data_IF_979395600504
#
_entry.id   IF_979395600504
#
_cell.length_a   1.000
_cell.length_b   1.000
_cell.length_c   1.000
_cell.angle_alpha   90.00
_cell.angle_beta   90.00
_cell.angle_gamma   90.00
#
_symmetry.space_group_name_H-M   'P 1'
#
loop_
_entity.id
_entity.type
_entity.pdbx_description
1 polymer ?
#
# COMPACT_ATOMS: atom_id res chain seq x y z
N UNK A 1 1.76 -13.39 -9.80
CA UNK A 1 0.39 -13.03 -8.86
C UNK A 1 1.34 -12.25 -7.73
N UNK A 2 2.15 -12.16 -6.86
CA UNK A 2 2.87 -12.19 -5.29
C UNK A 2 2.42 -10.05 -5.22
N UNK A 3 2.92 -9.84 -6.64
CA UNK A 3 2.43 -8.20 -6.81
C UNK A 3 0.93 -8.03 -6.64
N UNK A 4 0.00 -8.82 -7.55
CA UNK A 4 -1.14 -8.48 -7.28
C UNK A 4 -2.10 -8.92 -6.04
N UNK A 5 -1.58 -9.70 -5.43
CA UNK A 5 -2.21 -10.18 -3.94
C UNK A 5 -2.08 -9.02 -3.20
N UNK A 6 -0.47 -8.65 -3.05
CA UNK A 6 -0.19 -6.86 -2.78
C UNK A 6 -0.89 -5.88 -2.90
N UNK A 7 -0.76 -5.86 -3.94
CA UNK A 7 -1.92 -4.60 -4.45
C UNK A 7 -3.50 -4.36 -3.81
N UNK A 8 -4.18 -5.62 -3.74
CA UNK A 8 -5.55 -6.15 -3.23
C UNK A 8 -5.27 -5.94 -1.60
N UNK A 9 -4.41 -6.24 -0.55
CA UNK A 9 -3.45 -6.06 0.43
C UNK A 9 -3.75 -4.55 0.85
N UNK A 10 -3.25 -3.84 -0.27
CA UNK A 10 -3.34 -2.30 0.29
C UNK A 10 -5.05 -1.68 0.28
N UNK A 11 -5.72 -2.18 -1.30
CA UNK A 11 -7.13 -1.84 -1.06
C UNK A 11 -7.60 -1.73 0.00
N UNK A 12 -7.31 -3.42 0.81
CA UNK A 12 -7.88 -3.40 2.07
C UNK A 12 -7.50 -2.60 3.16
N UNK A 13 -6.09 -1.73 3.00
CA UNK A 13 -5.56 -1.18 3.83
C UNK A 13 -5.98 0.25 3.70
N UNK A 14 -6.38 0.94 2.35
CA UNK A 14 -6.83 1.87 2.26
C UNK A 14 -8.28 2.00 2.50
N UNK A 15 -9.01 0.93 2.47
CA UNK A 15 -10.52 0.92 2.86
C UNK A 15 -10.80 1.42 4.57
N UNK A 16 -10.03 0.64 4.78
CA UNK A 16 -10.00 0.46 6.45
C UNK A 16 -9.79 1.59 6.94
N UNK A 17 -8.48 2.32 6.13
CA UNK A 17 -8.12 3.86 6.77
C UNK A 17 -9.15 4.87 6.83
N UNK A 18 -10.45 4.79 5.50
CA UNK A 18 -11.10 5.25 5.61
C UNK A 18 -12.35 5.12 6.60
N UNK A 19 -12.19 3.80 6.97
CA UNK A 19 -13.14 3.63 8.46
C UNK A 19 -12.82 4.24 9.14
N UNK A 20 -11.84 4.18 9.33
CA UNK A 20 -11.46 4.51 10.86
C UNK A 20 -11.16 5.95 11.06
N UNK A 21 -10.38 6.68 9.95
CA UNK A 21 -10.03 8.58 10.01
C UNK A 21 -12.08 9.30 9.91
N UNK A 22 -13.06 8.33 9.36
CA UNK A 22 -14.40 8.64 9.25
C UNK A 22 -14.99 8.98 10.29
N UNK A 23 -14.58 7.45 11.21
CA UNK A 23 -15.18 7.99 12.54
C UNK A 23 -14.83 8.76 13.51
N UNK A 24 -13.64 9.37 13.06
CA UNK A 24 -13.03 10.29 14.03
C UNK A 24 -14.31 11.44 14.07
N UNK A 25 -14.87 12.01 13.12
CA UNK A 25 -15.69 12.99 12.93
C UNK A 25 -16.82 12.73 13.97
N UNK A 26 -17.12 11.73 14.36
CA UNK A 26 -17.79 11.42 15.46
C UNK A 26 -17.50 10.74 16.81
N UNK A 27 -16.29 11.17 16.98
CA UNK A 27 -15.55 10.69 17.81
C UNK A 27 -15.63 9.32 18.23
N UNK A 28 -15.61 8.53 17.03
CA UNK A 28 -16.22 6.87 17.59
C UNK A 28 -14.37 6.33 17.55
N UNK A 29 -14.41 4.99 18.58
CA UNK A 29 -13.12 4.29 18.18
C UNK A 29 -12.95 3.79 17.23
N UNK A 30 -11.71 3.32 16.87
CA UNK A 30 -11.27 3.09 15.71
C UNK A 30 -11.63 1.35 15.80
N UNK A 31 -11.51 0.55 16.76
CA UNK A 31 -12.30 -0.97 16.98
C UNK A 31 -13.70 -1.03 17.06
N UNK A 32 -14.23 0.01 16.40
CA UNK A 32 -15.84 -0.15 16.15
C UNK A 32 -16.02 -0.92 15.14
N UNK A 33 -17.37 -1.77 15.04
CA UNK A 33 -17.68 -3.14 14.06
C UNK A 33 -18.17 -1.54 12.67
N UNK A 34 -18.23 -0.81 12.79
CA UNK A 34 -18.13 0.24 11.74
C UNK A 34 -17.03 0.54 11.08
N UNK A 35 -15.96 0.36 10.83
CA UNK A 35 -14.60 0.29 10.29
C UNK A 35 -14.79 -0.58 9.15
N UNK A 36 -15.18 -1.79 9.83
CA UNK A 36 -15.50 -2.81 8.32
C UNK A 36 -16.65 -2.36 7.15
N UNK A 37 -17.52 -2.47 7.99
CA UNK A 37 -18.61 -1.62 7.27
C UNK A 37 -18.37 -0.43 6.62
N UNK A 38 -17.72 0.72 7.02
CA UNK A 38 -17.41 1.85 5.90
C UNK A 38 -16.88 1.70 5.07
N UNK A 39 -15.40 0.50 5.37
CA UNK A 39 -14.64 -0.38 4.42
C UNK A 39 -15.09 -1.04 3.40
N UNK A 40 -16.24 -1.37 3.79
CA UNK A 40 -16.69 -2.13 2.31
C UNK A 40 -17.81 -1.21 1.44
N UNK A 41 -18.29 -0.77 2.24
CA UNK A 41 -18.91 0.45 1.13
C UNK A 41 -18.24 1.06 0.32
N UNK A 42 -17.35 1.36 0.85
CA UNK A 42 -15.72 2.07 0.26
C UNK A 42 -15.48 1.35 -1.14
N UNK A 43 -15.29 0.25 -0.76
CA UNK A 43 -14.72 -0.61 -1.90
C UNK A 43 -16.02 -1.19 -3.14
N UNK A 44 -17.01 -1.20 -2.60
CA UNK A 44 -18.81 -1.28 -2.95
C UNK A 44 -18.55 -0.12 -3.90
N UNK A 45 -18.42 1.23 -3.39
CA UNK A 45 -18.43 2.82 -4.36
C UNK A 45 -17.53 2.70 -5.52
N UNK A 46 -15.78 1.66 -5.01
CA UNK A 46 -15.16 2.00 -6.12
C UNK A 46 -15.49 0.85 -7.20
N UNK A 47 -16.07 -0.23 -6.77
CA UNK A 47 -16.49 -1.01 -7.72
C UNK A 47 -17.21 -0.60 -8.87
N UNK A 48 -18.62 -0.04 -8.51
CA UNK A 48 -19.52 0.53 -8.86
C UNK A 48 -18.79 1.97 -10.07
N UNK A 49 -17.47 2.53 -9.69
CA UNK A 49 -17.15 3.71 -10.00
C UNK A 49 -16.26 2.88 -11.02
N UNK A 50 -15.75 2.14 -10.95
CA UNK A 50 -14.81 1.24 -12.19
C UNK A 50 -15.70 0.60 -13.19
N UNK A 51 -16.91 -0.03 -12.98
CA UNK A 51 -17.71 -0.76 -13.77
C UNK A 51 -18.17 0.67 -14.74
N UNK A 52 -18.73 1.75 -14.31
CA UNK A 52 -18.89 3.16 -14.95
C UNK A 52 -18.16 3.70 -16.24
N UNK A 53 -17.05 3.78 -16.26
CA UNK A 53 -15.57 3.97 -17.02
C UNK A 53 -15.15 4.71 -16.51
N UNK A 54 -13.91 4.52 -17.80
CA UNK A 54 -12.11 5.26 -17.71
C UNK A 54 -11.89 6.41 -17.60
N UNK A 55 -12.53 7.42 -18.76
CA UNK A 55 -12.43 8.97 -18.57
C UNK A 55 -12.76 9.62 -17.48
N UNK A 56 -13.61 9.56 -16.63
CA UNK A 56 -13.76 10.27 -15.14
C UNK A 56 -12.82 10.06 -14.27
N UNK A 57 -12.37 9.04 -14.21
CA UNK A 57 -11.65 8.37 -13.09
C UNK A 57 -10.35 9.32 -13.21
N UNK A 58 -9.87 9.16 -14.49
CA UNK A 58 -8.41 9.29 -15.02
C UNK A 58 -8.47 11.20 -14.31
N UNK A 59 -9.46 11.99 -14.84
CA UNK A 59 -9.32 13.48 -15.04
C UNK A 59 -9.65 13.56 -13.12
N UNK A 60 -10.29 12.81 -12.31
CA UNK A 60 -10.80 12.71 -10.69
C UNK A 60 -9.52 12.67 -10.37
N UNK A 61 -8.71 11.68 -10.71
CA UNK A 61 -7.60 10.89 -10.05
C UNK A 61 -6.50 12.35 -10.03
N UNK A 62 -6.19 12.79 -11.13
CA UNK A 62 -4.88 13.74 -11.17
C UNK A 62 -5.47 15.18 -10.39
N UNK A 63 -6.59 15.92 -10.55
CA UNK A 63 -7.11 16.78 -9.15
C UNK A 63 -6.99 16.23 -7.94
N UNK A 64 -7.72 15.45 -8.00
CA UNK A 64 -7.72 15.10 -6.05
C UNK A 64 -6.31 14.66 -6.10
N UNK A 65 -5.37 14.35 -6.89
CA UNK A 65 -3.78 13.68 -6.46
C UNK A 65 -3.01 15.26 -5.83
N UNK A 66 -3.21 16.03 -6.30
CA UNK A 66 -2.87 17.87 -6.52
C UNK A 66 -3.13 17.61 -4.86
N UNK A 67 -4.93 18.15 -4.57
CA UNK A 67 -5.01 18.55 -3.42
C UNK A 67 -4.59 17.49 -2.51
N UNK A 68 -4.69 16.14 -2.75
CA UNK A 68 -3.83 15.23 -1.44
C UNK A 68 -2.60 16.18 -0.78
N UNK A 69 -1.52 16.32 -1.82
CA UNK A 69 -0.36 16.99 -1.68
C UNK A 69 -0.43 18.49 -1.01
N UNK A 70 -1.13 19.38 -1.54
CA UNK A 70 -1.71 20.26 -1.23
C UNK A 70 -2.09 20.46 0.50
N UNK A 71 -2.82 19.35 0.54
CA UNK A 71 -3.75 19.36 1.93
C UNK A 71 -2.66 18.96 3.24
N UNK A 72 -2.69 17.59 2.57
CA UNK A 72 -0.95 17.22 3.78
C UNK A 72 0.42 18.22 3.92
N UNK A 73 0.69 19.30 3.03
CA UNK A 73 1.46 20.09 3.20
C UNK A 73 1.06 21.44 4.20
N UNK A 74 -0.33 21.58 3.62
CA UNK A 74 -1.06 22.40 4.46
C UNK A 74 -1.14 22.08 6.17
N UNK A 75 -1.43 20.82 6.09
CA UNK A 75 -1.59 19.90 7.75
C UNK A 75 0.03 19.95 8.32
N UNK A 76 1.05 19.85 7.66
CA UNK A 76 2.67 20.20 8.11
C UNK A 76 2.94 21.10 8.65
N UNK A 77 2.69 22.03 7.91
CA UNK A 77 3.07 23.74 7.94
C UNK A 77 2.22 24.49 9.29
N UNK A 78 1.02 24.13 9.23
CA UNK A 78 -0.25 24.56 10.30
C UNK A 78 0.30 23.84 11.40
N UNK A 79 0.70 22.79 11.34
CA UNK A 79 1.31 21.67 12.65
C UNK A 79 2.19 22.37 13.12
N UNK A 80 3.12 22.48 12.40
CA UNK A 80 4.53 23.08 12.83
C UNK A 80 4.81 24.59 13.28
N UNK A 81 3.54 25.51 12.26
CA UNK A 81 3.34 26.56 12.80
C UNK A 81 3.05 26.74 14.73
N UNK A 82 2.13 25.82 14.69
CA UNK A 82 1.87 25.88 16.55
C UNK A 82 2.59 25.31 17.24
N UNK A 83 3.19 24.28 16.82
CA UNK A 83 4.64 24.10 17.35
C UNK A 83 5.94 25.22 17.45
N UNK A 84 5.62 25.54 16.55
CA UNK A 84 6.52 26.81 16.80
C UNK A 84 7.77 26.59 16.60
N UNK A 85 7.94 25.88 15.43
CA UNK A 85 8.59 24.85 14.84
C UNK A 85 9.83 24.59 15.17
N UNK A 86 9.79 23.82 16.42
CA UNK A 86 10.41 22.81 17.66
C UNK A 86 11.08 21.63 16.30
N UNK A 87 11.96 21.58 16.76
CA UNK A 87 12.99 20.11 16.52
C UNK A 87 12.72 19.05 17.32
N UNK A 88 12.29 19.58 18.57
CA UNK A 88 12.27 18.43 19.69
C UNK A 88 10.96 17.82 19.86
N UNK A 89 10.61 16.71 19.95
CA UNK A 89 9.49 16.30 19.99
C UNK A 89 8.78 16.56 21.19
N UNK A 90 7.51 16.44 21.47
CA UNK A 90 6.39 17.28 22.34
C UNK A 90 6.49 16.19 23.69
N UNK A 91 6.51 17.34 24.96
CA UNK A 91 6.84 16.89 26.20
C UNK A 91 6.13 15.55 26.51
N UNK A 92 6.56 14.66 27.39
CA UNK A 92 5.97 13.66 27.78
C UNK A 92 6.23 12.32 26.42
N UNK A 93 6.89 12.33 25.49
CA UNK A 93 7.67 11.61 24.89
C UNK A 93 8.43 10.45 25.59
N UNK A 94 8.08 9.22 26.39
CA UNK A 94 8.77 8.54 27.17
C UNK A 94 10.32 8.33 26.51
N UNK A 95 11.05 8.07 27.52
CA UNK A 95 12.57 7.63 27.17
C UNK A 95 12.05 6.42 25.95
N UNK A 96 13.60 6.60 24.86
CA UNK A 96 13.73 5.89 23.37
C UNK A 96 14.54 4.57 24.70
N UNK A 97 14.55 4.42 25.62
CA UNK A 97 14.96 3.23 26.38
C UNK A 97 14.64 1.86 26.04
N UNK A 98 13.31 1.86 25.41
CA UNK A 98 12.89 0.35 24.98
C UNK A 98 12.37 0.32 23.35
N UNK A 99 13.36 1.24 22.87
CA UNK A 99 14.03 1.05 21.24
C UNK A 99 14.83 -0.22 20.85
N UNK A 100 14.85 -1.03 20.62
CA UNK A 100 15.83 -1.99 20.00
C UNK A 100 16.29 -1.42 18.93
N UNK A 101 17.40 -1.63 18.32
CA UNK A 101 18.26 -1.53 17.19
C UNK A 101 17.24 -2.54 16.11
N UNK A 102 16.58 -3.71 16.57
CA UNK A 102 15.77 -4.53 15.87
C UNK A 102 14.83 -4.18 15.63
N UNK A 103 13.88 -3.31 16.25
CA UNK A 103 12.67 -2.63 16.12
C UNK A 103 12.51 -1.83 15.27
N UNK A 104 13.91 -0.46 15.43
CA UNK A 104 14.11 0.38 14.34
C UNK A 104 13.99 -0.35 13.36
N UNK A 105 14.99 -1.30 12.94
CA UNK A 105 14.97 -1.98 12.00
C UNK A 105 13.60 -2.74 11.02
N UNK A 106 13.21 -2.94 11.66
CA UNK A 106 11.62 -3.67 12.01
C UNK A 106 11.14 -2.59 11.21
N UNK A 107 11.22 -1.24 11.94
CA UNK A 107 9.85 -0.20 11.10
C UNK A 107 9.97 -0.03 9.82
N UNK A 108 11.61 -0.08 9.24
CA UNK A 108 12.04 0.37 7.79
C UNK A 108 10.73 -0.34 7.09
N UNK A 109 10.72 -1.46 7.11
CA UNK A 109 9.27 -2.45 6.13
C UNK A 109 8.01 -1.70 6.43
N UNK A 110 7.58 -0.95 7.37
CA UNK A 110 6.27 -0.77 6.78
C UNK A 110 6.53 1.10 6.64
N UNK A 111 7.50 1.47 6.49
CA UNK A 111 8.16 2.99 5.55
C UNK A 111 7.95 2.29 4.46
N UNK A 112 9.18 1.07 3.57
CA UNK A 112 8.94 1.07 2.54
C UNK A 112 7.76 0.73 1.88
N UNK A 113 6.74 -0.24 2.16
CA UNK A 113 5.21 0.03 2.05
C UNK A 113 4.81 1.22 1.97
N UNK A 114 4.71 2.13 2.55
CA UNK A 114 4.16 3.62 2.61
C UNK A 114 4.85 4.32 0.95
N UNK A 115 5.96 3.52 0.30
CA UNK A 115 6.63 4.49 -0.85
C UNK A 115 5.76 2.75 -1.87
N UNK A 116 5.16 2.19 -1.38
CA UNK A 116 4.36 1.54 -2.85
C UNK A 116 3.37 1.78 -3.73
N UNK A 117 3.78 1.63 -4.69
CA UNK A 117 2.72 2.63 -5.96
C UNK A 117 3.51 2.95 -7.10
N UNK A 118 4.71 3.48 -6.53
CA UNK A 118 5.68 3.78 -7.88
C UNK A 118 5.82 2.60 -9.21
N UNK A 119 5.53 1.03 -8.39
CA UNK A 119 5.15 -0.27 -9.61
C UNK A 119 4.25 0.16 -10.95
N UNK A 120 3.21 0.99 -10.03
CA UNK A 120 1.93 1.04 -11.18
C UNK A 120 2.42 2.08 -12.05
N UNK A 121 3.27 3.62 -12.29
CA UNK A 121 4.21 3.60 -13.24
C UNK A 121 4.47 2.85 -14.06
N UNK A 122 5.46 1.69 -13.98
CA UNK A 122 5.92 0.62 -15.33
C UNK A 122 4.86 0.04 -15.54
N UNK A 123 4.12 -0.18 -14.84
CA UNK A 123 2.44 -0.89 -15.78
C UNK A 123 2.07 0.45 -16.76
N UNK A 124 1.86 1.03 -16.51
CA UNK A 124 1.67 1.97 -17.55
C UNK A 124 2.54 2.33 -18.71
N UNK A 125 3.98 1.98 -19.06
CA UNK A 125 4.69 2.35 -19.52
C UNK A 125 4.31 3.00 -21.33
N UNK A 126 3.44 1.81 -21.57
CA UNK A 126 3.15 1.98 -22.94
C UNK A 126 2.21 3.31 -23.04
N UNK A 127 1.85 3.55 -22.45
CA UNK A 127 0.87 5.12 -22.40
C UNK A 127 2.25 6.22 -22.47
N UNK A 128 3.38 6.33 -21.86
CA UNK A 128 4.25 7.19 -21.58
C UNK A 128 5.58 7.15 -22.74
N UNK A 129 5.56 9.03 -23.19
CA UNK A 129 6.13 9.56 -24.37
C UNK A 129 7.93 8.53 -23.86
N UNK A 130 8.72 8.45 -24.65
CA UNK A 130 9.72 7.92 -24.68
C UNK A 130 10.10 7.43 -23.31
N UNK A 131 9.21 6.09 -22.90
CA UNK A 131 9.49 5.06 -21.49
C UNK A 131 10.61 5.15 -21.09
N UNK A 132 11.53 4.52 -21.87
CA UNK A 132 12.63 4.60 -21.39
C UNK A 132 13.89 5.14 -20.84
N UNK A 133 13.39 6.45 -20.57
CA UNK A 133 13.59 7.90 -20.07
C UNK A 133 12.67 8.48 -18.89
N UNK A 134 11.94 8.31 -19.18
CA UNK A 134 10.41 9.05 -18.24
C UNK A 134 10.26 8.19 -17.30
N UNK A 135 9.86 6.79 -17.75
CA UNK A 135 9.24 6.04 -16.23
C UNK A 135 10.61 6.78 -15.23
N UNK A 136 12.01 6.03 -15.11
CA UNK A 136 12.91 6.37 -14.15
C UNK A 136 13.03 7.71 -13.43
N UNK A 137 12.53 8.71 -14.14
CA UNK A 137 12.59 10.10 -14.16
C UNK A 137 11.24 10.15 -13.11
N UNK A 138 10.41 9.66 -13.31
CA UNK A 138 8.75 10.03 -13.08
C UNK A 138 9.01 9.39 -11.20
N UNK A 139 9.36 8.00 -11.69
CA UNK A 139 9.75 7.11 -10.26
C UNK A 139 10.56 7.62 -9.13
N UNK A 140 11.70 8.43 -9.58
CA UNK A 140 12.49 9.15 -8.76
C UNK A 140 11.75 10.39 -8.28
N UNK A 141 11.54 11.30 -8.79
CA UNK A 141 10.43 12.22 -8.50
C UNK A 141 9.41 12.08 -7.41
N UNK A 142 8.53 10.80 -7.56
CA UNK A 142 7.55 10.63 -7.04
C UNK A 142 7.62 10.29 -5.88
N UNK A 143 9.50 9.41 -5.59
CA UNK A 143 9.43 9.01 -4.28
C UNK A 143 10.20 10.70 -3.80
N UNK A 144 11.31 11.09 -4.36
CA UNK A 144 11.59 12.40 -3.54
C UNK A 144 10.31 13.52 -2.78
N UNK A 145 9.63 13.40 -3.65
CA UNK A 145 8.35 14.44 -3.61
C UNK A 145 7.77 13.59 -2.35
N UNK A 146 7.50 12.24 -2.17
CA UNK A 146 6.66 11.74 -1.24
C UNK A 146 7.60 11.58 0.49
N UNK A 147 8.74 10.98 -0.03
CA UNK A 147 9.49 11.59 1.21
C UNK A 147 9.44 13.20 1.66
N UNK A 148 9.84 13.91 0.65
CA UNK A 148 9.67 15.47 1.59
C UNK A 148 8.50 15.47 2.13
N UNK A 149 7.40 15.03 2.19
CA UNK A 149 6.08 15.41 2.45
C UNK A 149 6.02 14.51 3.70
N UNK A 150 6.26 13.24 3.43
CA UNK A 150 6.29 12.16 4.40
C UNK A 150 7.47 12.51 6.02
N UNK A 151 8.34 13.23 5.65
CA UNK A 151 9.08 13.30 6.56
C UNK A 151 8.56 15.27 7.32
N UNK A 152 8.36 15.63 6.45
CA UNK A 152 6.99 17.17 6.93
C UNK A 152 6.44 17.09 7.91
N UNK A 153 5.30 15.65 7.72
CA UNK A 153 4.58 15.08 8.07
C UNK A 153 4.42 14.39 9.70
N UNK A 154 5.35 13.82 9.60
CA UNK A 154 6.38 13.12 10.92
C UNK A 154 6.62 14.27 11.78
N UNK A 155 7.34 15.13 11.18
CA UNK A 155 7.54 16.14 12.32
C UNK A 155 6.51 17.41 12.39
N UNK A 156 5.55 17.28 12.06
CA UNK A 156 4.58 17.80 12.22
C UNK A 156 3.90 16.98 13.46
N UNK A 157 3.38 16.18 13.23
CA UNK A 157 3.00 14.99 14.35
C UNK A 157 3.96 14.96 15.28
N UNK A 158 5.02 14.71 15.09
CA UNK A 158 5.84 14.36 16.69
C UNK A 158 6.49 15.70 17.22
N UNK A 159 6.03 16.86 16.93
CA UNK A 159 6.38 17.97 17.62
C UNK A 159 4.84 18.54 18.47
N UNK A 160 3.30 17.99 17.99
CA UNK A 160 2.15 18.14 18.42
C UNK A 160 1.90 17.26 19.22
N UNK A 161 2.14 16.00 19.59
CA UNK A 161 1.62 14.76 20.13
C UNK A 161 2.84 13.99 20.84
N UNK A 162 3.03 13.70 22.40
CA UNK A 162 3.94 12.46 22.85
C UNK A 162 3.86 11.36 22.25
N UNK A 163 4.85 10.32 22.67
CA UNK A 163 4.86 9.32 21.55
C UNK A 163 3.96 8.03 22.32
N UNK A 164 3.69 8.12 23.26
CA UNK A 164 2.20 7.51 23.80
C UNK A 164 0.97 7.73 23.21
N UNK A 165 0.43 8.82 22.93
CA UNK A 165 -0.92 9.54 22.32
C UNK A 165 -0.43 9.01 20.64
N UNK A 166 1.10 9.11 20.17
CA UNK A 166 1.02 8.55 18.42
C UNK A 166 0.59 7.22 18.86
N UNK A 167 1.21 6.40 19.49
CA UNK A 167 1.02 5.33 19.51
C UNK A 167 -0.78 4.72 19.95
N UNK A 168 -1.07 5.51 20.74
CA UNK A 168 -2.36 5.01 21.21
C UNK A 168 -3.70 5.68 19.55
N UNK A 169 -3.33 6.69 18.88
CA UNK A 169 -3.81 6.84 17.91
C UNK A 169 -3.58 6.74 16.83
N UNK A 170 -2.42 5.64 16.46
CA UNK A 170 -1.71 4.96 15.62
C UNK A 170 -2.12 4.56 14.16
N UNK A 171 -4.01 4.22 14.39
CA UNK A 171 -4.51 4.20 13.15
C UNK A 171 -5.14 5.41 12.83
N UNK A 172 -5.03 6.89 13.34
CA UNK A 172 -5.67 8.13 12.92
C UNK A 172 -4.86 9.10 13.58
N UNK A 173 -3.14 9.00 13.50
CA UNK A 173 -2.48 9.87 14.41
C UNK A 173 -2.80 11.23 13.85
N UNK A 174 -2.51 11.25 12.58
CA UNK A 174 -2.76 12.87 11.78
C UNK A 174 -4.16 13.75 11.88
N UNK A 175 -4.98 13.34 12.40
CA UNK A 175 -6.02 13.45 13.02
C UNK A 175 -6.14 14.14 14.63
N UNK A 176 -5.63 13.25 15.27
CA UNK A 176 -4.94 13.57 16.38
C UNK A 176 -4.17 14.72 16.75
N UNK A 177 -3.18 14.55 15.80
CA UNK A 177 -2.13 15.41 15.91
C UNK A 177 -2.68 16.83 15.23
N UNK A 178 -3.64 16.93 14.88
CA UNK A 178 -4.61 18.35 14.40
C UNK A 178 -5.03 18.68 15.12
N UNK A 179 -5.52 18.03 16.46
CA UNK A 179 -6.19 18.46 17.97
C UNK A 179 -5.85 19.64 18.53
N UNK A 180 -4.40 19.77 18.69
CA UNK A 180 -3.91 21.15 19.74
C UNK A 180 -3.80 22.27 18.57
N UNK A 181 -3.84 22.38 17.64
CA UNK A 181 -3.97 23.55 16.53
C UNK A 181 -5.11 24.56 16.67
N UNK A 182 -6.16 23.75 16.17
CA UNK A 182 -7.59 24.35 15.99
C UNK A 182 -8.19 23.77 16.41
N UNK A 183 -8.43 22.62 17.20
CA UNK A 183 -9.77 21.50 18.05
C UNK A 183 -10.04 20.81 16.60
N UNK A 184 -11.15 20.60 16.91
CA UNK A 184 -12.26 19.74 16.08
C UNK A 184 -12.45 20.24 14.38
N UNK A 185 -12.18 21.73 14.33
CA UNK A 185 -11.99 21.82 12.68
C UNK A 185 -10.66 21.67 11.91
N UNK A 186 -9.44 21.19 12.91
CA UNK A 186 -8.32 20.66 12.57
C UNK A 186 -9.00 19.62 12.27
N UNK A 187 -9.44 18.67 13.03
CA UNK A 187 -9.52 17.41 13.37
C UNK A 187 -10.88 16.82 11.66
N UNK A 188 -11.50 17.96 11.68
CA UNK A 188 -12.98 17.62 10.04
C UNK A 188 -11.67 18.12 9.11
N UNK A 189 -10.55 19.08 9.06
CA UNK A 189 -9.87 19.32 7.94
C UNK A 189 -9.07 17.97 7.73
N UNK A 190 -8.39 17.64 8.45
CA UNK A 190 -7.61 16.42 8.19
C UNK A 190 -8.49 15.34 7.86
N UNK A 191 -9.61 14.65 8.39
CA UNK A 191 -10.27 13.64 8.06
C UNK A 191 -10.70 13.70 6.57
N UNK A 192 -11.10 15.10 6.20
CA UNK A 192 -12.00 15.22 4.92
C UNK A 192 -10.62 15.26 4.03
N UNK A 193 -9.51 15.62 4.25
CA UNK A 193 -8.12 15.02 3.18
C UNK A 193 -8.23 13.73 3.16
N UNK A 194 -7.98 12.82 4.45
CA UNK A 194 -7.76 11.36 4.72
C UNK A 194 -8.92 10.70 3.54
N UNK A 195 -10.17 11.59 4.14
CA UNK A 195 -11.38 10.97 3.07
C UNK A 195 -10.69 10.48 1.74
N UNK A 196 -10.97 12.04 1.14
CA UNK A 196 -10.75 12.04 -0.66
C UNK A 196 -9.34 11.72 -0.98
N UNK A 197 -8.41 11.37 -0.40
CA UNK A 197 -7.21 10.32 -0.07
C UNK A 197 -7.74 9.02 -0.37
N UNK A 198 -8.56 8.63 0.71
CA UNK A 198 -8.69 7.13 0.51
C UNK A 198 -9.38 6.95 -0.47
N UNK A 199 -10.33 7.63 -0.92
CA UNK A 199 -11.61 7.62 -2.03
C UNK A 199 -10.94 7.13 -3.46
N UNK A 200 -10.02 8.37 -3.58
CA UNK A 200 -9.51 8.42 -5.10
C UNK A 200 -8.24 7.26 -4.82
N UNK A 201 -7.44 7.01 -3.68
CA UNK A 201 -6.83 6.46 -4.06
C UNK A 201 -6.85 4.56 -4.34
N UNK A 202 -8.03 4.13 -3.28
CA UNK A 202 -8.65 2.79 -4.01
C UNK A 202 -9.39 3.19 -5.16
N UNK A 203 -9.94 3.62 -5.93
CA UNK A 203 -10.60 3.77 -7.11
C UNK A 203 -9.08 3.53 -8.04
N UNK A 204 -8.04 4.24 -7.80
CA UNK A 204 -7.28 3.79 -8.79
C UNK A 204 -6.84 2.99 -8.49
N UNK A 205 -5.89 2.47 -7.64
CA UNK A 205 -6.06 0.85 -7.22
C UNK A 205 -6.69 -0.14 -8.19
N UNK A 206 -7.72 -0.02 -7.31
CA UNK A 206 -9.02 -1.35 -8.21
C UNK A 206 -8.67 -1.05 -9.05
N UNK A 207 -8.71 -0.24 -10.33
CA UNK A 207 -8.73 0.23 -11.84
C UNK A 207 -6.93 -0.39 -11.94
N UNK A 208 -5.91 -0.22 -11.61
CA UNK A 208 -4.84 -0.59 -12.00
C UNK A 208 -4.60 -1.77 -11.81
N UNK A 209 -5.08 -2.73 -10.68
CA UNK A 209 -4.52 -3.91 -10.07
C UNK A 209 -6.11 -5.09 -11.06
N UNK A 210 -7.23 -4.66 -11.78
CA UNK A 210 -7.87 -5.44 -12.48
C UNK A 210 -7.28 -5.05 -14.00
N UNK A 211 -6.45 -4.42 -14.63
CA UNK A 211 -6.02 -3.96 -15.91
C UNK A 211 -4.64 -4.94 -15.51
N UNK A 212 -3.80 -5.45 -14.42
CA UNK A 212 -2.97 -5.61 -14.75
C UNK A 212 -3.46 -7.48 -14.83
N UNK A 213 -4.24 -7.86 -13.76
CA UNK A 213 -4.79 -8.92 -13.55
C UNK A 213 -5.07 -9.42 -14.95
N UNK A 214 -5.82 -8.57 -15.63
CA UNK A 214 -6.21 -9.02 -17.11
C UNK A 214 -5.27 -9.37 -18.28
N UNK A 215 -4.11 -8.08 -18.13
CA UNK A 215 -2.93 -8.66 -18.88
C UNK A 215 -2.10 -9.89 -18.26
N UNK A 216 -2.22 -10.28 -17.45
CA UNK A 216 -1.74 -11.27 -17.13
C UNK A 216 -2.25 -12.50 -17.16
N UNK A 217 -3.48 -12.37 -17.52
CA UNK A 217 -4.49 -13.47 -18.27
C UNK A 217 -5.22 -13.96 -19.41
N UNK A 218 -4.68 -12.48 -19.60
CA UNK A 218 -4.70 -12.69 -21.42
C UNK A 218 -3.13 -13.33 -21.99
N UNK A 219 -2.01 -13.38 -20.89
CA UNK A 219 -0.57 -13.77 -21.49
C UNK A 219 0.04 -15.12 -20.90
N UNK A 220 -1.58 -15.80 -20.63
CA UNK A 220 -1.89 -16.85 -19.81
C UNK A 220 -0.97 -17.12 -18.45
N UNK A 221 -0.35 -16.44 -17.77
CA UNK A 221 0.63 -16.73 -17.04
C UNK A 221 -0.25 -16.85 -15.51
N UNK A 222 -2.23 -16.41 -15.11
CA UNK A 222 -2.45 -16.96 -14.63
C UNK A 222 -3.74 -17.41 -15.36
N UNK A 223 -4.44 -18.29 -14.11
CA UNK A 223 -5.82 -19.17 -14.39
C UNK A 223 -7.25 -18.14 -14.21
N UNK A 224 -7.68 -18.12 -15.39
CA UNK A 224 -9.08 -17.44 -15.12
C UNK A 224 -10.17 -18.48 -15.69
N UNK A 225 -11.09 -18.36 -14.95
CA UNK A 225 -12.46 -19.27 -14.55
C UNK A 225 -13.62 -18.08 -15.21
N UNK A 226 -14.84 -17.93 -16.07
CA UNK A 226 -15.95 -17.45 -15.90
C UNK A 226 -16.68 -17.27 -15.18
N UNK A 227 -16.87 -18.43 -14.35
CA UNK A 227 -18.07 -18.67 -13.40
C UNK A 227 -19.56 -17.96 -13.92
N UNK A 228 -19.46 -18.37 -15.54
CA UNK A 228 -20.84 -17.96 -15.67
C UNK A 228 -21.10 -16.33 -16.04
N UNK A 229 -19.93 -15.28 -15.46
CA UNK A 229 -20.06 -14.20 -15.34
C UNK A 229 -19.94 -13.30 -16.81
N UNK A 230 -21.14 -12.29 -17.25
CA UNK A 230 -20.45 -12.14 -18.71
C UNK A 230 -19.99 -10.98 -18.69
N UNK A 231 -19.39 -10.55 -20.04
CA UNK A 231 -18.41 -9.24 -19.89
C UNK A 231 -17.38 -9.87 -20.27
N UNK A 232 -16.05 -8.44 -20.20
CA UNK A 232 -14.36 -8.81 -20.79
C UNK A 232 -14.06 -9.41 -19.55
N UNK A 233 -12.71 -9.84 -19.44
CA UNK A 233 -12.30 -10.65 -18.33
C UNK A 233 -11.47 -9.59 -17.64
N UNK A 234 -11.34 -8.29 -17.86
CA UNK A 234 -11.01 -6.65 -17.07
C UNK A 234 -12.34 -6.77 -16.07
N UNK A 235 -13.58 -7.16 -16.51
CA UNK A 235 -14.22 -6.77 -15.25
C UNK A 235 -14.66 -7.98 -14.56
N UNK A 236 -14.26 -9.61 -15.03
CA UNK A 236 -14.15 -10.52 -13.49
C UNK A 236 -12.98 -10.29 -12.84
N UNK A 237 -11.97 -9.81 -13.64
CA UNK A 237 -11.05 -9.52 -12.09
C UNK A 237 -10.99 -8.24 -11.59
N UNK A 238 -11.63 -7.34 -11.75
CA UNK A 238 -12.31 -6.37 -10.76
C UNK A 238 -13.28 -7.26 -9.81
N UNK A 239 -14.60 -8.21 -10.06
CA UNK A 239 -14.85 -8.76 -8.79
C UNK A 239 -14.07 -9.47 -8.28
N UNK A 240 -13.36 -10.08 -8.89
CA UNK A 240 -11.92 -10.93 -7.85
C UNK A 240 -11.35 -9.93 -7.17
N UNK A 241 -10.91 -9.04 -7.16
CA UNK A 241 -9.80 -7.94 -6.64
C UNK A 241 -10.94 -7.55 -5.22
N UNK A 242 -11.85 -6.63 -5.80
CA UNK A 242 -12.77 -6.05 -4.43
C UNK A 242 -13.57 -7.48 -3.75
N UNK A 243 -13.76 -8.70 -4.00
CA UNK A 243 -14.39 -9.59 -2.85
C UNK A 243 -13.28 -9.86 -2.26
N UNK A 244 -12.25 -10.34 -2.82
CA UNK A 244 -11.01 -10.38 -1.96
C UNK A 244 -10.84 -9.01 -1.04
N UNK A 245 -10.42 -7.95 -1.14
CA UNK A 245 -10.34 -6.61 -0.32
C UNK A 245 -11.15 -6.77 0.52
N UNK A 246 -12.63 -7.14 0.18
CA UNK A 246 -13.68 -6.74 0.95
C UNK A 246 -13.48 -7.72 2.20
N UNK A 247 -13.21 -9.23 1.92
CA UNK A 247 -12.75 -10.59 2.90
C UNK A 247 -11.83 -9.97 3.63
N UNK A 248 -10.65 -9.64 3.45
CA UNK A 248 -9.45 -9.02 4.24
C UNK A 248 -9.59 -7.88 5.20
N UNK A 249 -10.73 -7.10 4.68
CA UNK A 249 -11.01 -5.78 5.22
C UNK A 249 -11.33 -5.96 6.28
N UNK A 250 -12.49 -7.07 6.42
CA UNK A 250 -13.67 -7.40 7.46
C UNK A 250 -12.94 -8.89 8.69
N UNK A 251 -12.08 -9.17 8.54
CA UNK A 251 -11.15 -10.21 8.94
C UNK A 251 -10.16 -9.96 9.76
N UNK A 252 -9.00 -8.93 9.28
CA UNK A 252 -8.42 -8.47 9.67
C UNK A 252 -8.07 -7.19 9.87
N UNK A 253 -7.64 -6.94 11.19
CA UNK A 253 -7.51 -4.93 11.53
C UNK A 253 -6.23 -4.37 10.65
N UNK A 254 -6.35 -3.34 11.10
CA UNK A 254 -5.36 -1.61 9.84
C UNK A 254 -3.85 -2.52 10.21
N UNK A 255 -3.26 -2.73 11.46
CA UNK A 255 -2.46 -3.27 11.36
C UNK A 255 -1.49 -4.63 10.81
N UNK A 256 -2.62 -5.14 11.20
CA UNK A 256 -2.63 -6.65 10.83
C UNK A 256 -2.24 -6.75 8.83
N UNK A 257 -3.22 -6.17 8.03
CA UNK A 257 -3.29 -5.79 6.71
C UNK A 257 -2.43 -5.27 6.47
N UNK A 258 -1.59 -4.27 7.43
CA UNK A 258 0.11 -3.18 7.16
C UNK A 258 0.98 -4.34 7.10
N UNK A 259 1.11 -5.25 7.83
CA UNK A 259 1.90 -6.13 8.35
C UNK A 259 2.48 -7.61 7.18
N UNK A 260 1.04 -8.00 6.96
CA UNK A 260 0.96 -8.65 5.83
C UNK A 260 1.66 -8.38 4.86
N UNK A 261 0.83 -6.67 4.30
CA UNK A 261 1.13 -6.39 2.87
C UNK A 261 3.08 -6.14 3.19
N UNK A 262 3.35 -5.56 4.01
CA UNK A 262 5.00 -5.19 4.03
C UNK A 262 5.78 -6.40 3.99
N UNK A 263 5.20 -7.98 4.60
CA UNK A 263 6.13 -9.08 3.99
C UNK A 263 5.95 -9.82 2.70
N UNK A 264 4.85 -9.16 2.15
CA UNK A 264 4.35 -9.88 0.83
C UNK A 264 5.46 -8.89 -0.25
N UNK A 265 5.56 -7.78 -0.14
CA UNK A 265 5.90 -6.53 -0.31
C UNK A 265 7.46 -7.05 -0.40
N UNK A 266 8.25 -7.01 0.64
CA UNK A 266 9.49 -7.25 0.48
C UNK A 266 10.49 -8.77 0.08
N UNK A 267 9.13 -9.40 0.49
CA UNK A 267 9.68 -11.04 -0.29
C UNK A 267 9.32 -10.74 -2.03
N UNK A 268 8.43 -9.91 -2.53
CA UNK A 268 8.23 -10.07 -3.90
C UNK A 268 9.36 -8.92 -4.51
N UNK A 269 9.89 -7.74 -3.67
CA UNK A 269 10.67 -7.14 -4.31
C UNK A 269 12.04 -7.86 -4.43
N UNK A 270 12.58 -9.15 -3.07
CA UNK A 270 13.71 -9.74 -3.30
C UNK A 270 13.54 -10.93 -4.69
N UNK A 271 12.60 -11.24 -4.86
CA UNK A 271 12.14 -12.04 -6.06
C UNK A 271 13.04 -11.23 -7.50
N UNK A 272 11.70 -10.02 -7.54
CA UNK A 272 12.37 -9.23 -8.87
C UNK A 272 13.49 -9.22 -8.96
N UNK A 273 14.45 -8.71 -7.56
CA UNK A 273 15.85 -7.97 -7.57
C UNK A 273 16.94 -9.52 -7.87
N UNK A 274 16.72 -10.32 -7.43
CA UNK A 274 17.05 -11.86 -7.51
C UNK A 274 16.90 -12.26 -9.10
N UNK A 275 16.05 -12.14 -9.50
CA UNK A 275 15.67 -12.08 -11.31
C UNK A 275 16.55 -11.03 -12.06
N UNK A 276 16.31 -10.17 -11.70
CA UNK A 276 17.15 -8.97 -12.30
C UNK A 276 18.97 -9.59 -12.33
N UNK A 277 19.09 -9.82 -11.08
CA UNK A 277 20.49 -10.11 -10.96
C UNK A 277 21.09 -11.20 -11.63
N UNK A 278 20.17 -12.21 -11.67
CA UNK A 278 20.57 -13.60 -12.45
C UNK A 278 20.54 -13.56 -13.74
N UNK A 279 18.73 -13.34 -14.14
CA UNK A 279 18.67 -13.40 -15.79
C UNK A 279 18.94 -11.91 -16.52
N UNK A 280 18.01 -11.06 -16.02
CA UNK A 280 18.27 -9.47 -16.69
C UNK A 280 19.69 -8.74 -16.48
N UNK A 281 19.95 -8.67 -16.15
CA UNK A 281 21.08 -7.52 -16.11
C UNK A 281 21.95 -7.04 -16.98
N UNK A 282 22.24 -7.61 -17.70
CA UNK A 282 23.21 -7.84 -18.99
C UNK A 282 22.22 -7.16 -20.39
N UNK A 283 20.55 -7.25 -20.05
CA UNK A 283 19.61 -7.05 -20.92
C UNK A 283 19.07 -5.20 -20.33
N UNK A 284 19.48 -5.06 -19.25
CA UNK A 284 18.47 -3.96 -18.80
C UNK A 284 19.78 -3.13 -18.23
N UNK A 285 20.88 -3.15 -18.39
CA UNK A 285 21.93 -2.32 -17.86
C UNK A 285 22.13 -2.31 -16.59
N UNK A 286 21.91 -3.13 -15.74
CA UNK A 286 21.64 -3.19 -14.22
C UNK A 286 22.95 -2.94 -13.29
N UNK A 287 23.52 -1.83 -12.26
CA UNK A 287 24.74 -2.34 -11.56
C UNK A 287 24.66 -3.30 -10.77
N UNK A 288 25.09 -4.41 -10.94
CA UNK A 288 24.81 -5.86 -9.90
C UNK A 288 25.19 -5.68 -8.43
N UNK A 289 26.00 -4.45 -8.17
CA UNK A 289 26.61 -3.83 -6.61
C UNK A 289 25.35 -3.63 -6.40
N UNK A 290 24.51 -2.53 -6.70
CA UNK A 290 23.84 -1.58 -6.47
C UNK A 290 22.04 -2.47 -6.46
N UNK A 291 21.81 -3.94 -7.47
CA UNK A 291 20.70 -5.27 -7.02
C UNK A 291 21.24 -5.63 -6.24
N UNK A 292 22.25 -6.23 -5.50
CA UNK A 292 22.37 -7.22 -4.17
C UNK A 292 22.53 -6.44 -3.26
N UNK A 293 23.17 -5.48 -3.11
CA UNK A 293 22.84 -4.52 -2.02
C UNK A 293 21.31 -3.95 -1.46
N UNK A 294 20.44 -3.41 -2.32
CA UNK A 294 19.17 -3.93 -2.34
C UNK A 294 18.37 -5.26 -1.82
N UNK A 295 19.26 -6.11 -2.56
CA UNK A 295 18.13 -7.35 -1.85
C UNK A 295 19.18 -8.07 -0.98
N UNK A 296 19.97 -7.75 -0.10
CA UNK A 296 20.69 -7.85 1.63
C UNK A 296 20.29 -6.87 2.21
N UNK A 297 20.06 -5.80 1.49
CA UNK A 297 18.92 -4.46 2.44
C UNK A 297 17.35 -5.40 3.22
N UNK A 298 16.76 -5.38 1.80
CA UNK A 298 15.55 -5.62 2.06
C UNK A 298 15.02 -7.32 2.79
N UNK A 299 16.33 -8.37 2.58
CA UNK A 299 16.51 -9.17 3.61
C UNK A 299 16.67 -8.88 5.05
N UNK A 300 17.42 -7.98 5.49
CA UNK A 300 17.91 -7.61 6.72
C UNK A 300 16.54 -6.92 7.23
N UNK A 301 15.68 -6.00 6.65
CA UNK A 301 14.91 -5.51 7.14
C UNK A 301 13.58 -6.84 7.32
N UNK A 302 13.06 -7.66 6.37
CA UNK A 302 12.03 -8.38 6.43
C UNK A 302 12.86 -9.57 7.61
N UNK A 303 14.10 -10.14 7.48
CA UNK A 303 14.16 -10.72 9.05
C UNK A 303 14.21 -10.07 10.43
N UNK A 304 14.20 -8.53 10.29
CA UNK A 304 14.04 -7.90 11.57
C UNK A 304 12.99 -7.84 11.63
N UNK A 305 11.75 -7.79 10.78
CA UNK A 305 10.18 -7.23 10.61
C UNK A 305 9.46 -8.59 10.81
N UNK A 306 10.04 -9.74 10.89
CA UNK A 306 9.48 -11.21 10.81
C UNK A 306 9.76 -11.72 12.59
N UNK A 307 11.15 -11.19 12.94
CA UNK A 307 11.50 -11.45 14.41
C UNK A 307 10.47 -10.50 15.31
N UNK A 308 10.53 -9.28 15.16
CA UNK A 308 9.84 -8.92 16.09
C UNK A 308 7.72 -9.03 15.85
N UNK A 309 7.53 -9.25 14.63
CA UNK A 309 6.04 -9.95 14.21
C UNK A 309 5.90 -11.04 15.11
N UNK A 310 6.83 -12.04 15.07
CA UNK A 310 7.33 -13.61 15.94
C UNK A 310 6.91 -13.62 17.11
N UNK A 311 7.12 -12.52 17.97
CA UNK A 311 7.25 -12.15 19.06
C UNK A 311 6.32 -11.46 19.72
N UNK A 312 5.66 -10.53 19.06
CA UNK A 312 4.45 -9.76 19.13
C UNK A 312 2.83 -10.21 18.74
N UNK A 313 2.90 -10.61 17.68
CA UNK A 313 1.98 -11.25 17.09
C UNK A 313 2.32 -12.35 15.97
N UNK A 314 2.32 -13.16 16.47
CA UNK A 314 3.16 -14.51 15.40
C UNK A 314 2.00 -15.00 14.29
N UNK A 315 0.66 -14.84 14.30
CA UNK A 315 -0.34 -15.02 13.36
C UNK A 315 -0.30 -14.49 12.01
N UNK A 316 0.39 -13.25 12.51
CA UNK A 316 0.70 -12.68 11.08
C UNK A 316 1.90 -13.04 10.66
N UNK A 317 2.74 -13.97 10.66
CA UNK A 317 3.76 -14.21 10.00
C UNK A 317 3.55 -15.66 9.59
N UNK A 318 2.40 -16.30 10.40
CA UNK A 318 1.90 -17.77 10.17
C UNK A 318 0.98 -17.45 8.47
N UNK A 319 -0.06 -16.15 8.95
CA UNK A 319 -0.48 -16.24 7.48
C UNK A 319 -0.06 -15.72 6.51
N UNK A 320 1.15 -14.73 6.69
CA UNK A 320 1.51 -14.33 5.69
C UNK A 320 2.74 -15.59 4.75
N UNK A 321 3.28 -16.73 5.59
CA UNK A 321 3.83 -17.33 5.08
C UNK A 321 3.01 -18.43 4.45
N UNK A 322 1.57 -18.64 5.05
CA UNK A 322 0.38 -19.69 4.26
C UNK A 322 -0.10 -18.74 2.71
N UNK A 323 -0.05 -17.76 2.90
CA UNK A 323 -0.14 -16.65 1.95
C UNK A 323 0.81 -16.64 0.22
N UNK A 324 2.04 -16.89 0.78
CA UNK A 324 3.33 -17.11 -0.09
C UNK A 324 3.00 -18.39 -0.72
N UNK A 325 3.18 -19.58 0.31
CA UNK A 325 3.10 -21.14 0.10
C UNK A 325 2.04 -20.90 -1.07
N UNK A 326 0.79 -20.57 -0.88
CA UNK A 326 -0.64 -20.56 -1.64
C UNK A 326 -0.24 -20.29 -3.16
N UNK A 327 0.45 -18.83 -2.98
CA UNK A 327 0.77 -18.14 -4.06
C UNK A 327 1.56 -18.85 -5.08
N UNK A 328 2.43 -19.29 -4.53
CA UNK A 328 3.92 -20.27 -5.25
C UNK A 328 3.44 -21.18 -5.64
N UNK A 329 2.47 -22.44 -5.23
CA UNK A 329 2.04 -23.76 -5.34
C UNK A 329 1.07 -23.42 -6.54
N UNK A 330 0.18 -22.42 -6.41
CA UNK A 330 -0.95 -22.24 -7.16
C UNK A 330 -0.30 -22.06 -8.74
N UNK A 331 0.51 -20.45 -8.85
CA UNK A 331 1.41 -20.68 -9.87
C UNK A 331 2.55 -21.82 -10.78
N UNK A 332 2.92 -22.54 -9.92
CA UNK A 332 3.65 -23.69 -10.10
C UNK A 332 2.77 -24.53 -10.76
N UNK A 333 1.89 -25.05 -10.23
CA UNK A 333 0.40 -26.16 -10.30
C UNK A 333 0.02 -25.57 -12.03
N UNK A 334 -0.58 -24.48 -11.89
CA UNK A 334 -0.88 -23.90 -13.10
C UNK A 334 0.31 -23.54 -14.44
N UNK A 335 1.26 -23.41 -14.03
CA UNK A 335 2.15 -23.02 -15.53
C UNK A 335 2.68 -24.68 -15.56
N UNK A 336 2.73 -25.44 -15.12
CA UNK A 336 2.63 -26.99 -15.50
C UNK A 336 1.54 -27.61 -15.83
N UNK A 337 0.74 -27.51 -15.72
CA UNK A 337 -0.35 -27.82 -16.52
C UNK A 337 -0.46 -27.13 -18.14
N UNK A 338 -0.36 -26.56 -17.75
CA UNK A 338 -0.08 -25.12 -19.43
C UNK A 338 1.47 -26.33 -19.93
N UNK A 339 2.57 -26.08 -19.75
CA UNK A 339 3.40 -26.44 -20.53
C UNK A 339 3.18 -28.02 -21.16
N UNK A 340 2.21 -29.15 -19.70
CA UNK A 340 1.63 -30.09 -20.27
C UNK A 340 0.80 -30.54 -21.72
N UNK A 341 -0.21 -29.31 -21.18
CA UNK A 341 -1.01 -29.07 -22.30
C UNK A 341 -0.66 -28.67 -23.69
N UNK A 342 0.37 -28.20 -23.65
CA UNK A 342 1.05 -27.47 -25.18
C UNK A 342 1.76 -28.39 -25.80
N UNK A 343 2.38 -29.65 -25.20
CA UNK A 343 2.98 -30.57 -25.53
C UNK A 343 2.09 -31.75 -26.32
N UNK A 344 1.37 -31.76 -25.60
CA UNK A 344 0.38 -32.78 -26.01
C UNK A 344 -0.28 -32.47 -26.91
N UNK A 345 -0.58 -30.90 -28.10
CA UNK A 345 -0.98 -30.92 -29.19
C UNK A 345 0.12 -30.33 -30.47
N UNK A 346 1.28 -31.06 -30.09
CA UNK A 346 2.55 -30.91 -30.85
C UNK A 346 2.67 -32.39 -31.34
N UNK A 347 1.39 -33.40 -31.26
CA UNK A 347 2.24 -34.77 -32.17
C UNK A 347 0.89 -35.30 -32.65
#
# INVERSE_FOLDING_TARGET
>A
MLMAVSMVINQSLVARTFGTYTLQIFNMDATSYLVPVLAVGLLLFAFLVNISGNSFIQTFTSIVSLLKIIGLVVFAMGGLWVAGFSITPAEGSGSTEDATITSMIAAVALTILSFKGFTTITNSGSEIVKPHKNIGRAIVASISISLFVYLLVAWAVSSNLPLNEIIAARDYSLAEAARPAFGNYAVWFTVGIAIIATVSGIIASVFAVSRMLAMLTDMKLIPHKHFGMPGRIQKHTLVYTIVLAMVLAVIFDLSRIASVGAILYLVMDMIVQWGVFKHLRDKVDANPVIVMTAFILDGIVLAAFMWVKLMNDWLIVVVSIIFIIIIFIGEYVFLKHRNDGEEGHAH
#
